data_IF_514304184361
#
_entry.id   IF_514304184361
#
_cell.length_a   1.000
_cell.length_b   1.000
_cell.length_c   1.000
_cell.angle_alpha   90.00
_cell.angle_beta   90.00
_cell.angle_gamma   90.00
#
_symmetry.space_group_name_H-M   'P 1'
#
loop_
_entity.id
_entity.type
_entity.pdbx_description
1 polymer ?
#
# COMPACT_ATOMS: atom_id res chain seq x y z
N UNK A 1 46.25 5.43 -6.34
CA UNK A 1 45.55 4.56 -5.40
C UNK A 1 45.78 5.41 -3.89
N UNK A 2 44.84 6.03 -4.30
CA UNK A 2 45.02 7.48 -2.62
C UNK A 2 43.48 7.31 -2.05
N UNK A 3 42.88 6.22 -2.22
CA UNK A 3 41.54 6.12 -1.13
C UNK A 3 41.62 4.95 -0.57
N UNK A 4 42.14 4.00 -0.35
CA UNK A 4 42.20 2.78 0.14
C UNK A 4 40.78 1.88 -0.52
N UNK A 5 40.18 2.49 -1.63
CA UNK A 5 39.12 1.42 -2.37
C UNK A 5 39.56 1.01 -3.59
N UNK A 6 39.85 -0.60 -3.74
CA UNK A 6 39.94 -1.02 -5.19
C UNK A 6 38.99 -1.27 -5.50
N UNK A 7 38.65 -0.74 -7.00
CA UNK A 7 37.58 -1.14 -7.99
C UNK A 7 37.91 -1.98 -8.92
N UNK A 8 37.58 -3.00 -9.21
CA UNK A 8 37.48 -3.74 -10.43
C UNK A 8 37.50 -3.01 -11.60
N UNK A 9 38.10 -3.54 -12.82
CA UNK A 9 37.88 -2.79 -13.84
C UNK A 9 37.19 -2.14 -14.43
N UNK A 10 35.88 -2.95 -14.14
CA UNK A 10 34.74 -2.43 -14.59
C UNK A 10 33.54 -2.19 -13.68
N UNK A 11 33.88 -2.07 -12.42
CA UNK A 11 33.33 -1.85 -11.33
C UNK A 11 32.63 -0.27 -11.65
N UNK A 12 33.78 0.23 -12.01
CA UNK A 12 33.28 1.94 -11.84
C UNK A 12 32.32 2.03 -12.77
N UNK A 13 32.36 1.23 -13.96
CA UNK A 13 31.38 1.74 -15.32
C UNK A 13 29.82 0.94 -15.05
N UNK A 14 30.24 -0.35 -14.43
CA UNK A 14 28.61 -0.67 -13.37
C UNK A 14 28.54 -0.08 -12.35
N UNK A 15 28.99 0.90 -11.56
CA UNK A 15 28.19 1.57 -10.36
C UNK A 15 28.09 2.79 -11.25
N UNK A 16 28.26 3.22 -11.97
CA UNK A 16 28.42 4.48 -12.81
C UNK A 16 26.78 4.57 -13.62
N UNK A 17 26.59 3.48 -14.10
CA UNK A 17 24.95 2.32 -14.61
C UNK A 17 23.83 2.31 -13.48
N UNK A 18 24.34 1.88 -12.62
CA UNK A 18 23.38 1.20 -11.41
C UNK A 18 23.41 2.71 -10.40
N UNK A 19 24.04 3.07 -9.88
CA UNK A 19 23.75 4.35 -8.88
C UNK A 19 23.09 4.93 -9.70
N UNK A 20 22.54 5.41 -10.48
CA UNK A 20 21.43 6.06 -11.03
C UNK A 20 20.57 5.50 -11.31
N UNK A 21 20.38 4.43 -11.60
CA UNK A 21 19.75 3.24 -12.22
C UNK A 21 18.49 3.24 -10.53
N UNK A 22 19.61 2.39 -9.22
CA UNK A 22 18.92 2.57 -8.17
C UNK A 22 18.45 4.01 -7.78
N UNK A 23 19.42 5.16 -7.49
CA UNK A 23 18.33 6.10 -7.33
C UNK A 23 17.02 6.42 -7.80
N UNK A 24 17.00 6.11 -9.24
CA UNK A 24 15.67 6.38 -9.69
C UNK A 24 14.72 5.31 -9.42
N UNK A 25 15.08 4.01 -9.44
CA UNK A 25 14.09 3.20 -8.52
C UNK A 25 13.78 3.56 -6.87
N UNK A 26 14.54 4.22 -6.42
CA UNK A 26 14.29 4.61 -4.80
C UNK A 26 13.79 6.06 -4.99
N UNK A 27 13.24 6.44 -6.12
CA UNK A 27 12.54 7.72 -5.87
C UNK A 27 10.86 7.33 -6.09
N UNK A 28 10.15 7.57 -5.07
CA UNK A 28 8.49 7.75 -5.23
C UNK A 28 8.11 7.60 -6.16
N UNK A 29 8.71 9.19 -7.07
CA UNK A 29 7.81 9.63 -8.37
C UNK A 29 7.74 8.16 -9.34
N UNK A 30 8.82 7.93 -9.22
CA UNK A 30 9.24 6.53 -10.72
C UNK A 30 8.54 5.10 -10.10
N UNK A 31 7.84 4.96 -9.32
CA UNK A 31 6.59 3.98 -9.10
C UNK A 31 5.73 4.63 -9.06
N UNK A 32 5.31 5.43 -8.88
CA UNK A 32 3.97 6.18 -9.78
C UNK A 32 3.85 5.96 -11.29
N UNK A 33 4.85 6.99 -12.10
CA UNK A 33 5.36 6.60 -13.33
C UNK A 33 5.30 4.98 -13.63
N UNK A 34 5.71 4.16 -13.25
CA UNK A 34 5.87 2.80 -13.47
C UNK A 34 4.51 2.31 -13.71
N UNK A 35 3.70 2.69 -12.21
CA UNK A 35 2.41 2.15 -12.05
C UNK A 35 1.47 2.32 -13.34
N UNK A 36 1.23 3.87 -13.44
CA UNK A 36 0.54 4.39 -14.51
C UNK A 36 0.89 3.44 -16.27
N UNK A 37 2.28 3.48 -16.98
CA UNK A 37 2.24 2.64 -17.77
C UNK A 37 2.27 1.70 -17.86
N UNK A 38 2.05 0.93 -16.59
CA UNK A 38 1.21 -0.79 -16.46
C UNK A 38 -0.43 -0.43 -16.87
N UNK A 39 -0.79 0.18 -16.20
CA UNK A 39 -2.41 0.74 -16.20
C UNK A 39 -2.74 1.23 -18.07
N UNK A 40 -1.73 1.96 -18.71
CA UNK A 40 -2.00 2.51 -20.04
C UNK A 40 -1.96 1.29 -20.44
N UNK A 41 -0.95 0.13 -20.73
CA UNK A 41 -0.28 -0.74 -21.11
C UNK A 41 -1.73 -1.85 -21.15
N UNK A 42 -2.45 -1.86 -19.81
CA UNK A 42 -3.91 -2.53 -19.72
C UNK A 42 -4.23 -2.29 -20.28
N UNK A 43 -4.97 -0.97 -20.64
CA UNK A 43 -5.65 -0.28 -21.63
C UNK A 43 -5.53 -0.47 -22.82
N UNK A 44 -4.51 -0.35 -23.35
CA UNK A 44 -4.28 -0.47 -24.56
C UNK A 44 -4.81 -2.16 -25.18
N UNK A 45 -4.14 -3.07 -24.10
CA UNK A 45 -3.88 -5.22 -24.40
C UNK A 45 -5.46 -4.98 -25.04
N UNK A 46 -6.33 -4.28 -23.83
CA UNK A 46 -7.97 -4.47 -23.76
C UNK A 46 -8.51 -4.19 -24.69
N UNK A 47 -8.02 -3.31 -25.66
CA UNK A 47 -8.66 -2.48 -26.52
C UNK A 47 -7.56 -3.31 -27.68
N UNK A 48 -7.20 -4.00 -27.77
CA UNK A 48 -6.58 -4.23 -29.30
C UNK A 48 -6.91 -5.50 -29.70
N UNK A 49 -6.72 -6.74 -30.48
CA UNK A 49 -6.74 -7.64 -31.43
C UNK A 49 -6.17 -8.74 -30.20
N UNK A 50 -5.23 -8.30 -29.13
CA UNK A 50 -4.78 -9.44 -27.91
C UNK A 50 -5.57 -9.74 -27.05
N UNK A 51 -6.74 -8.78 -26.83
CA UNK A 51 -7.63 -8.95 -25.82
C UNK A 51 -8.29 -10.41 -25.15
N UNK A 52 -8.90 -11.14 -26.23
CA UNK A 52 -9.37 -12.22 -26.21
C UNK A 52 -7.79 -13.48 -25.71
N UNK A 53 -6.70 -13.39 -25.58
CA UNK A 53 -5.62 -13.94 -25.26
C UNK A 53 -5.57 -13.59 -23.95
N UNK A 54 -5.26 -12.32 -23.85
CA UNK A 54 -5.20 -11.13 -22.33
C UNK A 54 -6.38 -12.35 -21.14
N UNK A 55 -7.67 -11.66 -21.43
CA UNK A 55 -8.75 -12.22 -20.63
C UNK A 55 -8.66 -14.11 -20.26
N UNK A 56 -8.05 -14.80 -21.58
CA UNK A 56 -8.19 -16.05 -21.35
C UNK A 56 -7.05 -16.24 -20.45
N UNK A 57 -5.68 -15.54 -20.49
CA UNK A 57 -4.76 -15.55 -19.56
C UNK A 57 -5.22 -15.47 -18.11
N UNK A 58 -5.93 -14.79 -18.33
CA UNK A 58 -6.09 -13.81 -16.56
C UNK A 58 -7.26 -15.01 -15.85
N UNK A 59 -8.45 -15.71 -16.83
CA UNK A 59 -9.16 -16.45 -16.81
C UNK A 59 -8.71 -18.06 -16.45
N UNK A 60 -7.59 -18.33 -16.82
CA UNK A 60 -6.97 -19.44 -16.65
C UNK A 60 -6.78 -20.78 -15.38
N UNK A 61 -7.29 -21.09 -14.93
CA UNK A 61 -7.75 -21.63 -13.62
C UNK A 61 -6.46 -22.19 -13.27
N UNK A 62 -5.82 -21.94 -12.17
CA UNK A 62 -4.62 -22.87 -11.20
C UNK A 62 -5.29 -23.37 -9.94
N UNK A 63 -5.07 -25.01 -9.90
CA UNK A 63 -5.63 -25.14 -8.87
C UNK A 63 -4.02 -25.92 -7.97
N UNK A 64 -4.07 -25.40 -6.18
CA UNK A 64 -3.45 -25.63 -5.92
C UNK A 64 -3.79 -26.78 -4.67
N UNK A 65 -3.89 -28.23 -4.78
CA UNK A 65 -4.63 -29.21 -3.97
C UNK A 65 -3.30 -29.64 -3.12
N UNK A 66 -3.67 -30.12 -1.85
CA UNK A 66 -2.85 -30.43 -0.37
C UNK A 66 -4.00 -31.59 0.41
N UNK A 67 -3.50 -32.91 0.22
CA UNK A 67 -4.60 -33.82 0.45
C UNK A 67 -5.67 -34.48 0.38
N UNK A 68 -6.29 -34.21 -0.85
CA UNK A 68 -7.13 -34.24 -0.88
C UNK A 68 -8.44 -33.59 -1.02
N UNK A 69 -7.59 -32.40 -0.85
CA UNK A 69 -8.41 -31.09 -1.34
C UNK A 69 -7.91 -30.31 -2.63
N UNK A 70 -8.92 -29.10 -3.42
CA UNK A 70 -8.06 -28.40 -4.13
C UNK A 70 -8.64 -27.40 -4.32
N UNK A 71 -7.99 -26.18 -4.21
CA UNK A 71 -8.01 -24.42 -4.52
C UNK A 71 -8.13 -24.68 -6.20
N UNK A 72 -9.08 -24.25 -6.77
CA UNK A 72 -9.14 -23.74 -7.78
C UNK A 72 -9.45 -22.17 -8.27
N UNK A 73 -8.65 -21.63 -8.93
CA UNK A 73 -8.94 -20.25 -8.62
C UNK A 73 -8.28 -19.43 -10.34
N UNK A 74 -8.83 -18.75 -10.70
CA UNK A 74 -8.31 -17.93 -11.81
C UNK A 74 -6.90 -17.36 -11.39
N UNK A 75 -5.85 -16.94 -12.75
CA UNK A 75 -4.77 -16.22 -12.37
C UNK A 75 -5.14 -14.94 -11.94
N UNK A 76 -5.91 -14.43 -12.20
CA UNK A 76 -6.72 -13.06 -11.71
C UNK A 76 -7.02 -13.09 -10.33
N UNK A 77 -7.59 -13.93 -9.71
CA UNK A 77 -7.98 -14.18 -8.79
C UNK A 77 -6.84 -14.03 -7.35
N UNK A 78 -6.11 -14.98 -7.93
CA UNK A 78 -4.46 -15.40 -7.47
C UNK A 78 -3.75 -14.03 -7.02
N UNK A 79 -4.04 -13.18 -7.76
CA UNK A 79 -3.35 -12.06 -8.13
C UNK A 79 -3.81 -11.12 -7.38
N UNK A 80 -5.12 -11.44 -7.24
CA UNK A 80 -5.74 -10.09 -6.64
C UNK A 80 -5.63 -10.73 -4.87
N UNK A 81 -5.85 -11.99 -4.61
CA UNK A 81 -5.53 -12.30 -3.36
C UNK A 81 -4.24 -12.65 -2.08
N UNK A 82 -3.07 -12.40 -3.53
CA UNK A 82 -1.99 -12.89 -3.01
C UNK A 82 -0.97 -11.77 -2.75
N UNK A 83 -1.32 -10.65 -4.02
CA UNK A 83 -0.59 -9.71 -4.42
C UNK A 83 -0.88 -8.41 -3.19
N UNK A 84 -2.42 -8.43 -3.00
CA UNK A 84 -2.93 -7.20 -2.01
C UNK A 84 -2.73 -7.90 -0.72
N UNK A 85 -2.62 -8.80 -0.35
CA UNK A 85 -2.03 -9.53 1.14
C UNK A 85 -0.49 -8.98 1.20
N UNK A 86 0.43 -8.69 0.52
CA UNK A 86 1.74 -8.00 0.45
C UNK A 86 1.21 -6.61 0.71
N UNK A 87 0.53 -6.16 -0.35
CA UNK A 87 0.25 -4.58 -0.04
C UNK A 87 -0.16 -4.47 1.29
N UNK A 88 -1.34 -5.34 1.58
CA UNK A 88 -1.64 -5.24 3.60
C UNK A 88 -1.15 -5.16 4.56
N UNK A 89 0.06 -6.09 4.11
CA UNK A 89 0.82 -6.26 5.11
C UNK A 89 1.85 -5.00 4.98
N UNK A 90 2.46 -4.72 4.05
CA UNK A 90 3.36 -3.26 4.40
C UNK A 90 2.16 -2.24 4.76
N UNK A 91 1.27 -2.03 4.25
CA UNK A 91 0.37 -1.15 4.69
C UNK A 91 -0.02 -0.87 6.31
N UNK A 92 -0.18 -1.91 7.01
CA UNK A 92 -0.51 -2.67 8.28
C UNK A 92 1.11 -1.89 9.17
N UNK A 93 2.31 -2.41 8.61
CA UNK A 93 3.51 -2.73 9.02
C UNK A 93 3.59 -0.67 9.20
N UNK A 94 3.76 0.08 8.18
CA UNK A 94 3.74 1.45 8.35
C UNK A 94 2.33 1.90 8.90
N UNK A 95 1.17 1.99 9.06
CA UNK A 95 0.10 2.13 9.95
C UNK A 95 0.62 1.79 11.49
N UNK A 96 1.23 0.51 11.81
CA UNK A 96 1.66 0.41 13.33
C UNK A 96 2.91 0.81 13.65
N UNK A 97 3.88 1.52 12.65
CA UNK A 97 5.04 2.54 12.57
C UNK A 97 4.42 3.73 12.79
N UNK A 98 3.44 4.51 12.36
CA UNK A 98 3.01 5.27 12.50
C UNK A 98 2.25 5.92 14.11
N UNK A 99 1.19 4.62 14.55
CA UNK A 99 0.42 4.76 15.66
C UNK A 99 1.49 4.25 16.73
N UNK A 100 2.62 3.53 16.76
CA UNK A 100 3.68 3.53 17.86
C UNK A 100 4.71 4.72 17.99
N UNK A 101 5.36 5.32 16.61
CA UNK A 101 6.15 5.97 16.94
C UNK A 101 6.32 6.91 15.62
N UNK A 102 5.39 7.18 15.01
CA UNK A 102 4.88 8.56 14.05
C UNK A 102 4.11 9.65 13.98
N UNK A 103 3.31 10.06 13.29
CA UNK A 103 2.54 11.43 13.45
C UNK A 103 1.37 10.59 14.52
N UNK A 104 1.01 9.66 13.65
CA UNK A 104 -0.35 9.57 14.54
C UNK A 104 -0.11 8.56 16.31
N UNK A 105 0.98 8.95 16.67
CA UNK A 105 1.30 8.56 18.03
C UNK A 105 1.03 9.63 19.37
N UNK A 106 0.93 10.98 18.42
CA UNK A 106 -0.26 12.10 19.30
C UNK A 106 -1.28 12.23 19.22
N UNK A 107 -2.40 12.24 19.89
CA UNK A 107 -3.91 12.30 20.23
C UNK A 107 -3.75 13.87 19.24
N UNK A 108 -3.18 14.46 19.41
CA UNK A 108 -3.51 15.96 18.98
C UNK A 108 -3.48 16.46 17.64
N UNK A 109 -2.02 15.42 17.27
CA UNK A 109 -1.32 15.56 15.92
C UNK A 109 -2.47 14.35 14.78
N UNK A 110 -2.77 13.36 15.61
CA UNK A 110 -3.37 12.16 14.58
C UNK A 110 -5.08 12.78 14.57
N UNK A 111 -5.40 13.49 15.52
CA UNK A 111 -7.02 14.26 15.62
C UNK A 111 -7.61 14.83 13.48
N UNK A 112 -6.41 15.08 13.38
CA UNK A 112 -6.86 16.35 11.78
C UNK A 112 -6.72 14.95 10.65
N UNK A 113 -5.54 14.63 10.28
CA UNK A 113 -5.61 13.71 9.67
C UNK A 113 -6.98 12.26 9.54
N UNK A 114 -7.20 11.68 10.67
CA UNK A 114 -8.34 10.82 11.06
C UNK A 114 -9.47 11.24 10.99
N UNK A 115 -9.68 12.74 11.04
CA UNK A 115 -11.46 13.39 10.99
C UNK A 115 -11.07 13.69 9.33
N UNK A 116 -10.15 14.22 9.13
CA UNK A 116 -9.99 14.32 7.74
C UNK A 116 -10.42 12.82 6.57
N UNK A 117 -9.47 11.52 7.18
CA UNK A 117 -9.84 10.37 6.75
C UNK A 117 -11.71 9.97 6.96
N UNK A 118 -11.91 10.09 8.31
CA UNK A 118 -13.39 9.83 8.16
C UNK A 118 -14.13 10.46 7.43
N UNK A 119 -14.05 11.61 7.29
CA UNK A 119 -14.61 12.60 5.94
C UNK A 119 -14.85 12.17 5.08
N UNK A 120 -13.40 11.64 4.44
CA UNK A 120 -13.10 11.29 3.26
C UNK A 120 -13.51 9.79 2.77
N UNK A 121 -14.01 8.90 3.85
CA UNK A 121 -14.52 7.58 3.47
C UNK A 121 -16.26 7.87 3.67
N UNK A 122 -16.81 8.79 4.36
CA UNK A 122 -18.41 8.83 4.55
C UNK A 122 -18.87 9.18 3.67
N UNK A 123 -18.13 10.38 2.97
CA UNK A 123 -18.96 11.44 2.57
C UNK A 123 -19.05 10.89 0.93
N UNK A 124 -18.28 10.23 0.28
CA UNK A 124 -18.03 9.66 -0.87
C UNK A 124 -18.95 8.39 -0.99
N UNK A 125 -18.66 7.29 0.33
CA UNK A 125 -20.06 6.22 0.30
C UNK A 125 -21.18 6.71 0.70
N UNK A 126 -22.04 7.59 1.26
CA UNK A 126 -23.13 8.02 1.16
C UNK A 126 -23.51 8.55 -0.35
N UNK A 127 -22.59 9.21 -0.63
CA UNK A 127 -23.07 9.66 -2.28
C UNK A 127 -22.54 9.16 -3.00
N UNK A 128 -22.63 7.65 -3.50
CA UNK A 128 -22.78 6.58 -4.27
C UNK A 128 -23.93 6.19 -3.37
N UNK A 129 -24.37 5.81 -2.23
CA UNK A 129 -25.46 5.00 -2.14
C UNK A 129 -26.69 5.99 -2.28
N UNK A 130 -26.49 7.15 -1.90
CA UNK A 130 -27.86 8.35 -2.68
C UNK A 130 -28.20 7.97 -4.00
N UNK A 131 -27.32 7.39 -5.00
CA UNK A 131 -27.56 7.47 -6.24
C UNK A 131 -28.02 6.27 -6.61
N UNK A 132 -27.58 4.80 -5.22
CA UNK A 132 -27.90 3.32 -6.02
C UNK A 132 -28.55 3.37 -4.54
N UNK A 133 -29.56 3.43 -4.35
CA UNK A 133 -30.14 3.15 -2.38
C UNK A 133 -30.48 1.28 -2.73
N UNK A 134 -30.18 0.89 -3.31
CA UNK A 134 -31.00 -0.45 -3.44
C UNK A 134 -30.65 -1.09 -4.66
N UNK A 135 -30.80 -2.58 -4.46
CA UNK A 135 -31.11 -3.75 -5.61
C UNK A 135 -29.07 -3.99 -5.52
N UNK A 136 -28.61 -4.62 -6.66
CA UNK A 136 -27.54 -5.02 -6.91
C UNK A 136 -26.63 -4.28 -6.80
N UNK A 137 -26.90 -2.61 -7.12
CA UNK A 137 -25.22 -1.75 -7.07
C UNK A 137 -25.34 -0.84 -6.29
N UNK A 138 -26.16 -1.31 -5.00
CA UNK A 138 -25.44 -0.68 -3.80
C UNK A 138 -24.86 -1.69 -3.20
N UNK A 139 -24.16 -2.89 -3.38
CA UNK A 139 -22.96 -3.10 -3.13
C UNK A 139 -21.65 -2.43 -3.29
N UNK A 140 -21.89 -1.87 -4.27
CA UNK A 140 -20.58 -1.02 -3.95
C UNK A 140 -20.35 0.46 -3.84
N UNK A 141 -21.37 1.03 -2.70
CA UNK A 141 -20.77 1.85 -1.65
C UNK A 141 -19.79 1.70 -1.15
N UNK A 142 -18.83 1.18 -1.09
CA UNK A 142 -17.53 0.86 -0.82
C UNK A 142 -16.50 1.28 -1.91
N UNK A 143 -16.38 1.80 -2.97
CA UNK A 143 -15.64 1.66 -4.02
C UNK A 143 -15.48 3.16 -3.90
N UNK A 144 -16.31 3.83 -3.49
CA UNK A 144 -15.40 5.53 -3.96
C UNK A 144 -14.59 6.02 -2.36
N UNK A 145 -14.66 5.45 -1.45
CA UNK A 145 -14.29 5.19 -0.39
C UNK A 145 -12.60 5.54 -0.43
N UNK A 146 -11.83 4.39 -1.07
CA UNK A 146 -10.42 3.88 -0.63
C UNK A 146 -9.57 5.24 -1.98
N UNK A 147 -8.51 5.26 -1.85
CA UNK A 147 -7.47 6.10 -2.34
C UNK A 147 -6.33 5.51 -2.67
N UNK A 148 -5.69 5.77 -3.79
CA UNK A 148 -4.26 5.05 -4.53
C UNK A 148 -3.19 6.01 -3.98
N UNK A 149 -2.67 5.85 -2.79
CA UNK A 149 -1.65 6.24 -2.23
C UNK A 149 -0.28 6.56 -3.25
N UNK A 150 0.16 5.41 -3.84
CA UNK A 150 0.62 5.61 -5.16
C UNK A 150 0.76 6.82 -5.92
N UNK A 151 -0.18 6.82 -6.41
CA UNK A 151 -0.79 7.89 -7.64
C UNK A 151 -0.98 9.43 -7.20
N UNK A 152 -1.48 9.46 -5.63
CA UNK A 152 -1.81 10.27 -5.49
C UNK A 152 -0.78 11.34 -4.79
N UNK A 153 0.51 10.38 -4.08
CA UNK A 153 2.01 11.13 -4.26
C UNK A 153 2.77 11.10 -5.33
N UNK A 154 2.34 10.05 -6.32
CA UNK A 154 2.77 10.13 -7.29
C UNK A 154 2.65 11.76 -8.18
N UNK A 155 1.11 11.96 -7.84
CA UNK A 155 1.21 13.27 -9.01
C UNK A 155 0.83 14.40 -7.87
N UNK A 156 1.46 14.64 -6.93
CA UNK A 156 2.03 15.49 -5.96
C UNK A 156 3.23 15.59 -5.70
N UNK A 157 3.75 14.60 -5.97
CA UNK A 157 5.52 14.80 -6.14
C UNK A 157 5.64 15.72 -7.62
N UNK A 158 4.84 15.40 -8.42
CA UNK A 158 5.16 16.15 -9.64
C UNK A 158 5.44 17.95 -9.78
N UNK A 159 4.55 18.30 -8.81
CA UNK A 159 4.64 19.72 -8.41
C UNK A 159 5.78 20.01 -7.65
N UNK A 160 6.57 19.51 -6.87
CA UNK A 160 7.91 19.43 -6.48
C UNK A 160 7.86 20.38 -4.97
N UNK A 161 9.23 21.86 -5.50
CA UNK A 161 9.03 22.42 -4.39
C UNK A 161 7.55 23.43 -4.21
N UNK A 162 6.76 23.45 -5.23
CA UNK A 162 5.57 24.46 -5.04
C UNK A 162 4.64 23.80 -4.19
N UNK A 163 4.77 23.35 -3.38
CA UNK A 163 3.97 22.32 -2.68
C UNK A 163 4.68 22.24 -0.61
N UNK A 164 3.66 22.44 0.23
CA UNK A 164 4.33 22.36 1.20
C UNK A 164 4.98 20.86 1.99
N UNK A 165 5.39 20.50 2.25
CA UNK A 165 6.00 19.66 3.26
C UNK A 165 4.97 18.75 4.04
N UNK A 166 4.38 19.49 5.00
CA UNK A 166 3.62 19.16 5.53
C UNK A 166 2.01 18.80 5.01
N UNK A 167 2.01 18.90 3.30
CA UNK A 167 0.85 18.48 2.54
C UNK A 167 1.44 17.21 2.19
N UNK A 168 1.87 17.04 1.68
CA UNK A 168 2.87 15.26 1.81
C UNK A 168 2.60 14.91 2.82
N UNK A 169 2.74 14.90 3.64
CA UNK A 169 2.89 14.41 5.05
C UNK A 169 1.09 14.13 5.37
N UNK A 170 0.62 14.81 5.27
CA UNK A 170 -0.96 15.35 5.55
C UNK A 170 -1.27 14.28 5.03
N UNK A 171 -1.39 13.97 3.25
CA UNK A 171 -1.53 13.00 2.48
C UNK A 171 -1.31 11.34 2.62
N UNK A 172 0.01 11.52 2.80
CA UNK A 172 0.04 10.05 3.31
C UNK A 172 -0.33 9.79 4.53
N UNK A 173 -0.79 10.82 5.80
CA UNK A 173 -1.02 10.26 6.77
C UNK A 173 -3.00 9.97 6.88
N UNK A 174 -3.47 10.52 5.82
CA UNK A 174 -4.86 10.50 5.62
C UNK A 174 -5.08 9.35 4.26
N UNK A 175 -4.44 9.25 3.74
CA UNK A 175 -4.66 7.98 2.55
C UNK A 175 -4.01 6.50 3.82
N UNK A 176 -3.11 6.30 4.68
CA UNK A 176 -3.04 5.30 5.60
C UNK A 176 -4.19 5.02 6.10
N UNK A 177 -4.98 6.43 7.02
CA UNK A 177 -6.25 6.39 7.86
C UNK A 177 -7.49 5.24 6.84
N UNK A 178 -7.59 5.98 5.30
CA UNK A 178 -8.49 6.00 5.10
C UNK A 178 -8.10 3.97 4.07
N UNK A 179 -7.13 3.63 4.24
CA UNK A 179 -7.00 2.26 3.60
C UNK A 179 -7.08 1.34 4.80
N UNK A 180 -6.49 1.34 5.95
CA UNK A 180 -7.05 0.92 7.12
C UNK A 180 -8.73 0.67 6.99
N UNK A 181 -9.55 1.68 6.87
CA UNK A 181 -10.75 2.08 6.90
C UNK A 181 -11.41 1.10 5.84
N UNK A 182 -10.92 1.11 4.88
CA UNK A 182 -11.11 0.38 3.62
C UNK A 182 -11.33 -0.73 4.10
N UNK A 183 -10.33 -1.61 4.49
CA UNK A 183 -9.77 -3.13 4.55
C UNK A 183 -10.93 -3.13 6.21
N UNK A 184 -10.92 -2.36 7.10
CA UNK A 184 -12.50 -2.52 7.97
C UNK A 184 -13.64 -2.99 7.50
N UNK A 185 -13.77 -1.88 6.51
CA UNK A 185 -15.35 -1.88 5.89
C UNK A 185 -15.15 -3.30 4.92
N UNK A 186 -13.87 -3.88 4.20
CA UNK A 186 -13.60 -4.98 3.34
C UNK A 186 -14.26 -6.20 4.27
N UNK A 187 -13.65 -6.24 5.29
CA UNK A 187 -13.45 -7.47 6.54
C UNK A 187 -15.10 -7.66 6.96
N UNK A 188 -16.26 -6.55 7.57
CA UNK A 188 -17.59 -6.50 8.12
C UNK A 188 -18.42 -6.74 7.31
N UNK A 189 -18.42 -6.18 5.84
CA UNK A 189 -19.60 -6.03 5.01
C UNK A 189 -19.21 -6.57 3.69
N UNK A 190 -18.05 -7.28 3.45
CA UNK A 190 -17.95 -7.79 1.56
C UNK A 190 -17.57 -9.38 2.67
N UNK A 191 -17.58 -9.75 3.42
CA UNK A 191 -17.06 -11.67 3.95
C UNK A 191 -18.55 -12.32 3.75
N UNK A 192 -18.38 -13.23 3.24
CA UNK A 192 -19.66 -14.52 2.69
C UNK A 192 -19.11 -15.40 2.75
N UNK A 193 -20.19 -16.47 3.18
CA UNK A 193 -20.29 -17.90 3.77
C UNK A 193 -18.99 -18.07 4.36
N UNK A 194 -19.28 -17.87 5.76
CA UNK A 194 -18.64 -18.05 6.96
C UNK A 194 -18.29 -19.59 7.35
N UNK A 195 -17.72 -20.67 7.06
CA UNK A 195 -17.72 -21.84 7.53
C UNK A 195 -16.90 -21.67 8.72
N UNK A 196 -17.62 -22.01 9.73
CA UNK A 196 -16.94 -22.28 11.37
C UNK A 196 -15.69 -23.10 11.51
N UNK A 197 -15.49 -24.35 11.03
CA UNK A 197 -14.24 -24.71 11.18
C UNK A 197 -13.20 -24.11 10.66
N UNK A 198 -13.20 -23.55 9.41
CA UNK A 198 -11.94 -22.43 8.97
C UNK A 198 -11.91 -21.37 9.56
N UNK A 199 -12.89 -21.20 10.18
CA UNK A 199 -12.61 -19.48 11.27
C UNK A 199 -12.23 -20.22 11.81
N UNK A 200 -12.34 -20.89 13.21
CA UNK A 200 -11.14 -21.83 13.94
C UNK A 200 -10.18 -21.82 13.59
N UNK A 201 -9.45 -22.48 12.43
CA UNK A 201 -7.93 -22.51 12.01
C UNK A 201 -7.65 -20.81 11.88
N UNK A 202 -8.46 -20.01 11.45
CA UNK A 202 -8.40 -18.25 11.45
C UNK A 202 -7.66 -18.25 13.02
N UNK A 203 -8.71 -18.35 13.55
CA UNK A 203 -8.19 -18.18 15.26
C UNK A 203 -7.41 -18.37 15.89
N UNK A 204 -7.15 -19.74 15.65
CA UNK A 204 -5.45 -20.46 16.42
C UNK A 204 -4.76 -20.10 15.69
N UNK A 205 -4.79 -19.79 13.97
CA UNK A 205 -3.25 -19.12 13.41
C UNK A 205 -3.08 -17.79 14.08
N UNK A 206 -4.14 -16.58 13.90
CA UNK A 206 -3.94 -15.42 15.01
C UNK A 206 -3.54 -15.98 16.23
N UNK A 207 -3.79 -16.62 16.93
CA UNK A 207 -3.30 -16.58 18.29
C UNK A 207 -1.80 -17.22 18.51
N UNK A 208 -1.68 -18.05 17.28
CA UNK A 208 -0.18 -18.55 17.04
C UNK A 208 0.92 -17.45 17.04
N UNK A 209 0.31 -16.09 15.89
CA UNK A 209 1.19 -14.85 15.61
C UNK A 209 0.85 -13.99 16.98
N UNK A 210 -0.11 -14.16 17.59
CA UNK A 210 0.23 -13.45 18.80
C UNK A 210 0.96 -13.38 19.84
N UNK A 211 1.17 -15.58 20.66
CA UNK A 211 1.92 -16.18 21.08
C UNK A 211 3.39 -15.71 20.47
N UNK A 212 3.83 -15.99 19.29
CA UNK A 212 5.12 -15.61 18.83
C UNK A 212 5.85 -14.45 19.20
N UNK A 213 4.82 -13.28 19.24
CA UNK A 213 5.07 -11.68 19.44
C UNK A 213 5.26 -11.16 21.29
N UNK A 214 4.29 -12.30 21.71
CA UNK A 214 4.81 -12.13 23.32
C UNK A 214 5.70 -12.87 23.81
N UNK A 215 5.93 -14.27 23.38
CA UNK A 215 7.29 -15.13 23.35
C UNK A 215 8.41 -14.22 23.26
N UNK A 216 8.32 -13.30 22.42
CA UNK A 216 9.78 -12.23 21.74
C UNK A 216 9.99 -12.89 20.95
N UNK A 217 9.89 -13.66 19.96
CA UNK A 217 10.44 -14.27 18.66
C UNK A 217 10.54 -12.97 17.53
N UNK A 218 11.36 -12.40 16.93
CA UNK A 218 11.89 -11.60 16.83
C UNK A 218 12.24 -11.88 15.03
N UNK A 219 12.36 -12.94 14.86
CA UNK A 219 12.70 -13.11 13.52
C UNK A 219 11.30 -13.44 12.78
N UNK A 220 11.24 -12.77 11.23
CA UNK A 220 10.33 -12.63 10.22
C UNK A 220 9.42 -14.21 9.92
N UNK A 221 10.54 -15.19 9.72
CA UNK A 221 10.10 -16.38 9.25
C UNK A 221 9.13 -17.13 9.86
N UNK A 222 9.45 -17.38 11.28
CA UNK A 222 7.89 -18.11 12.15
C UNK A 222 6.80 -16.94 11.51
N UNK A 223 6.52 -15.91 11.62
CA UNK A 223 5.27 -15.20 11.71
C UNK A 223 4.74 -15.24 9.96
N UNK A 224 5.76 -15.46 8.56
CA UNK A 224 5.74 -15.38 7.23
C UNK A 224 5.22 -17.16 7.19
N UNK A 225 5.42 -18.36 7.86
CA UNK A 225 5.26 -19.41 7.90
C UNK A 225 3.47 -19.34 8.19
N UNK A 226 3.49 -19.05 9.79
CA UNK A 226 1.89 -19.05 9.97
C UNK A 226 1.07 -18.08 9.78
N UNK A 227 1.69 -17.22 8.91
CA UNK A 227 0.82 -16.23 7.88
C UNK A 227 0.37 -16.46 7.19
N UNK A 228 1.14 -17.38 6.09
CA UNK A 228 0.95 -18.41 4.73
C UNK A 228 -0.50 -19.36 5.64
N UNK A 229 -0.34 -19.92 6.78
CA UNK A 229 -1.56 -20.49 7.32
C UNK A 229 -2.93 -19.61 6.99
N UNK A 230 -2.40 -19.08 7.85
CA UNK A 230 -3.59 -17.90 8.31
C UNK A 230 -4.27 -17.32 6.75
N UNK A 231 -3.14 -16.83 5.62
CA UNK A 231 -3.55 -16.23 4.64
C UNK A 231 -4.64 -17.67 4.10
N UNK A 232 -4.19 -18.55 3.81
CA UNK A 232 -4.52 -20.18 3.40
C UNK A 232 -6.32 -20.61 4.04
N UNK A 233 -5.85 -20.27 5.42
CA UNK A 233 -7.24 -20.79 6.01
C UNK A 233 -8.56 -19.40 5.60
N UNK A 234 -7.93 -18.12 5.53
CA UNK A 234 -9.06 -17.39 5.29
C UNK A 234 -9.75 -17.12 4.02
N UNK A 235 -8.80 -17.89 3.09
CA UNK A 235 -9.33 -17.91 1.73
C UNK A 235 -10.28 -19.42 1.63
N UNK A 236 -10.25 -19.95 2.50
CA UNK A 236 -11.18 -20.80 2.98
C UNK A 236 -12.53 -20.52 3.36
N UNK A 237 -12.38 -19.44 4.08
CA UNK A 237 -12.92 -19.24 5.43
C UNK A 237 -14.34 -18.05 4.94
N UNK A 238 -14.29 -18.35 3.48
CA UNK A 238 -14.99 -16.39 2.69
C UNK A 238 -14.80 -15.13 3.59
N UNK A 239 -13.94 -15.32 4.42
CA UNK A 239 -12.81 -14.13 4.50
C UNK A 239 -11.93 -13.16 4.14
N UNK A 240 -12.28 -12.39 3.69
CA UNK A 240 -10.73 -11.92 2.50
C UNK A 240 -9.12 -12.13 2.97
N UNK A 241 -8.94 -12.99 1.99
CA UNK A 241 -7.34 -13.21 2.84
C UNK A 241 -6.34 -11.93 2.71
N UNK A 242 -6.93 -10.85 2.28
CA UNK A 242 -6.28 -9.92 2.33
C UNK A 242 -5.59 -9.17 3.37
N UNK A 243 -6.81 -9.09 4.71
CA UNK A 243 -7.11 -8.95 5.87
C UNK A 243 -5.83 -9.96 6.39
N UNK A 244 -5.43 -10.95 5.82
CA UNK A 244 -4.11 -12.00 6.95
C UNK A 244 -2.47 -10.70 6.56
N UNK A 245 -2.56 -10.10 5.86
CA UNK A 245 -1.05 -8.63 5.64
C UNK A 245 -1.55 -7.90 6.65
N UNK A 246 -2.64 -7.55 7.13
CA UNK A 246 -2.89 -6.97 8.04
C UNK A 246 -2.66 -7.38 9.43
N UNK A 247 -3.23 -8.45 10.10
CA UNK A 247 -2.72 -9.42 10.87
C UNK A 247 -1.53 -9.49 11.35
N UNK A 248 -0.38 -10.04 10.05
CA UNK A 248 0.49 -10.59 10.34
C UNK A 248 1.48 -8.87 10.81
N UNK A 249 1.30 -8.23 10.37
CA UNK A 249 1.20 -6.58 10.58
C UNK A 249 1.66 -6.12 11.84
N UNK A 250 0.26 -6.73 12.23
CA UNK A 250 0.35 -6.15 14.16
C UNK A 250 0.73 -6.56 14.78
N UNK A 251 1.05 -8.36 14.64
CA UNK A 251 1.16 -9.21 15.46
C UNK A 251 3.48 -8.79 14.81
N UNK A 252 3.42 -8.24 14.49
CA UNK A 252 5.61 -8.60 14.01
C UNK A 252 6.12 -7.67 15.12
N UNK A 253 6.89 -7.95 15.89
CA UNK A 253 7.07 -7.08 16.70
C UNK A 253 8.10 -5.19 16.56
N UNK A 254 7.57 -4.57 17.21
CA UNK A 254 8.51 -3.20 16.85
C UNK A 254 9.28 -2.59 17.64
N UNK A 255 9.77 -3.85 18.76
CA UNK A 255 10.75 -2.96 19.76
C UNK A 255 12.10 -3.45 19.48
N UNK A 256 13.42 -2.73 19.34
CA UNK A 256 14.45 -3.21 18.75
C UNK A 256 15.20 -4.12 20.03
N UNK A 257 16.17 -4.52 20.31
CA UNK A 257 16.67 -5.91 20.95
C UNK A 257 17.66 -4.73 21.91
N UNK A 258 18.43 -3.77 21.19
CA UNK A 258 19.66 -3.33 22.44
C UNK A 258 19.27 -1.93 22.41
N UNK A 259 19.57 -0.99 24.13
CA UNK A 259 19.19 0.21 23.99
C UNK A 259 20.25 0.69 23.08
N UNK A 260 20.40 2.40 22.41
CA UNK A 260 21.07 2.96 21.77
C UNK A 260 22.58 3.36 22.81
N UNK A 261 22.28 3.25 23.61
CA UNK A 261 23.70 3.18 24.68
C UNK A 261 24.53 1.83 24.27
N UNK A 262 24.14 1.07 24.79
CA UNK A 262 24.35 -0.48 24.36
C UNK A 262 25.18 -1.05 23.38
N UNK A 263 24.77 -0.14 22.40
CA UNK A 263 24.88 -0.67 20.95
C UNK A 263 25.91 0.13 20.35
N UNK A 264 26.07 1.91 21.21
CA UNK A 264 27.38 2.11 20.68
C UNK A 264 28.75 1.83 21.51
N UNK A 265 28.42 1.15 22.01
CA UNK A 265 29.58 0.58 23.02
C UNK A 265 30.13 -0.62 22.88
N UNK A 266 29.39 -1.06 21.91
CA UNK A 266 29.61 -2.39 20.99
C UNK A 266 30.46 -2.29 19.38
N UNK A 267 29.85 -1.39 19.13
CA UNK A 267 30.19 -0.64 18.00
C UNK A 267 31.76 0.04 18.31
N UNK A 268 32.42 0.91 19.18
CA UNK A 268 33.40 1.23 19.55
C UNK A 268 34.38 -0.34 19.93
N UNK A 269 33.51 -0.86 20.69
CA UNK A 269 34.72 -2.16 20.95
C UNK A 269 35.01 -2.98 19.72
N UNK A 270 34.12 -2.95 18.69
CA UNK A 270 34.42 -3.50 17.96
C UNK A 270 35.27 -3.24 16.60
N UNK A 271 35.46 -1.63 16.54
CA UNK A 271 36.09 -1.19 15.62
C UNK A 271 37.50 -0.94 16.38
N UNK A 272 37.57 -0.72 17.42
CA UNK A 272 38.97 -1.21 18.87
C UNK A 272 39.79 -2.36 18.22
N UNK A 273 38.85 -3.48 18.06
CA UNK A 273 38.86 -4.63 17.98
C UNK A 273 39.34 -5.04 16.66
N UNK A 274 38.90 -4.79 15.78
CA UNK A 274 39.52 -4.70 14.39
C UNK A 274 40.46 -3.79 13.66
N UNK A 275 40.46 -2.86 14.35
CA UNK A 275 41.64 -1.99 14.28
C UNK A 275 43.19 -2.54 14.70
N UNK A 276 42.89 -2.98 15.52
CA UNK A 276 44.25 -4.45 16.18
C UNK A 276 44.04 -5.34 15.22
N UNK A 277 43.22 -5.98 14.84
CA UNK A 277 43.33 -7.32 13.76
C UNK A 277 43.36 -7.15 12.65
N UNK A 278 43.54 -5.85 12.16
CA UNK A 278 44.13 -4.97 10.54
C UNK A 278 45.36 -5.17 10.90
N UNK A 279 46.19 -4.16 12.19
CA UNK A 279 47.38 -3.81 12.53
C UNK A 279 48.17 -5.60 12.76
N UNK A 280 47.79 -6.60 13.15
CA UNK A 280 48.29 -7.78 13.24
C UNK A 280 48.79 -8.27 11.86
N UNK A 281 47.36 -8.37 11.26
CA UNK A 281 47.46 -8.71 9.53
C UNK A 281 46.37 -8.10 8.83
N UNK A 282 47.28 -7.28 7.63
CA UNK A 282 46.65 -6.44 6.98
C UNK A 282 45.30 -7.18 5.76
N UNK A 283 45.80 -8.15 5.73
CA UNK A 283 45.14 -8.70 4.14
C UNK A 283 43.69 -9.28 4.78
N UNK A 284 42.84 -8.46 4.62
CA UNK A 284 41.17 -8.59 4.61
C UNK A 284 41.03 -9.92 4.39
N UNK A 285 40.81 -10.68 3.19
CA UNK A 285 40.68 -12.03 3.08
C UNK A 285 40.96 -13.23 3.44
N UNK A 286 41.91 -12.98 4.13
CA UNK A 286 43.06 -13.81 4.87
C UNK A 286 42.87 -13.75 6.22
N UNK A 287 42.36 -12.69 6.82
CA UNK A 287 42.31 -12.02 8.53
C UNK A 287 41.23 -13.07 9.16
N UNK A 288 41.14 -13.86 9.37
CA UNK A 288 39.67 -14.54 9.97
C UNK A 288 39.20 -14.07 10.95
N UNK A 289 40.07 -13.41 12.10
CA UNK A 289 39.13 -12.84 13.38
C UNK A 289 38.88 -11.00 12.52
N UNK A 290 39.66 -10.31 11.78
CA UNK A 290 38.58 -9.41 11.88
C UNK A 290 37.20 -9.38 10.52
N UNK A 291 37.10 -10.36 9.40
CA UNK A 291 36.30 -11.15 9.22
C UNK A 291 34.96 -11.69 9.98
N UNK A 292 35.21 -12.47 11.36
CA UNK A 292 34.91 -12.61 12.37
C UNK A 292 34.18 -11.23 12.90
N UNK A 293 34.87 -10.43 13.33
CA UNK A 293 34.41 -9.09 13.75
C UNK A 293 33.39 -8.28 13.17
N UNK A 294 33.63 -8.01 11.87
CA UNK A 294 32.94 -7.52 10.58
C UNK A 294 31.75 -8.03 10.78
N UNK A 295 31.15 -9.30 10.67
CA UNK A 295 29.99 -10.24 10.65
C UNK A 295 29.55 -10.09 11.62
N UNK A 296 29.89 -9.96 13.02
CA UNK A 296 29.43 -9.60 14.41
C UNK A 296 29.24 -8.66 14.58
N UNK A 297 29.31 -7.36 13.96
CA UNK A 297 28.63 -6.24 13.57
C UNK A 297 27.53 -6.09 12.74
N UNK A 298 27.81 -7.05 12.02
CA UNK A 298 26.71 -6.62 10.90
C UNK A 298 25.49 -7.42 11.60
N UNK A 299 26.13 -8.63 12.36
CA UNK A 299 24.45 -9.36 13.18
C UNK A 299 24.24 -8.13 14.06
N UNK A 300 24.82 -7.59 15.16
CA UNK A 300 24.20 -6.44 15.86
C UNK A 300 23.87 -5.58 15.61
N UNK A 301 24.25 -5.09 14.14
CA UNK A 301 23.02 -3.54 13.38
C UNK A 301 21.89 -4.30 13.19
N UNK A 302 21.90 -5.34 12.93
CA UNK A 302 20.41 -5.99 12.61
C UNK A 302 19.39 -6.07 13.94
N UNK A 303 20.02 -6.20 15.11
CA UNK A 303 19.25 -6.11 16.10
C UNK A 303 19.00 -4.92 16.91
N UNK A 304 19.52 -3.59 16.28
CA UNK A 304 18.64 -2.55 16.64
C UNK A 304 17.84 -2.01 15.78
N UNK A 305 17.60 -2.17 14.74
CA UNK A 305 16.56 -2.19 14.11
C UNK A 305 15.26 -2.82 14.12
N UNK A 306 14.18 -2.29 14.51
CA UNK A 306 12.97 -2.97 14.80
C UNK A 306 12.85 -4.20 13.72
N UNK A 307 11.94 -5.30 13.84
CA UNK A 307 11.64 -6.45 12.87
C UNK A 307 10.74 -5.65 11.90
N UNK A 308 9.58 -4.88 12.73
CA UNK A 308 8.63 -4.92 11.47
C UNK A 308 8.91 -3.68 10.96
N UNK A 309 10.26 -2.58 11.18
CA UNK A 309 10.78 -1.31 10.32
C UNK A 309 11.63 -2.37 9.22
N UNK A 310 12.48 -3.33 9.48
CA UNK A 310 13.37 -4.11 8.67
C UNK A 310 11.90 -5.00 7.78
N UNK A 311 11.39 -5.81 8.43
CA UNK A 311 10.31 -5.68 6.92
C UNK A 311 9.36 -5.11 6.38
N UNK A 312 8.88 -4.18 6.26
CA UNK A 312 8.40 -2.68 5.71
C UNK A 312 9.48 -2.02 4.76
N UNK A 313 10.64 -1.49 5.34
CA UNK A 313 11.82 -1.36 4.26
C UNK A 313 12.39 -2.29 3.48
N UNK A 314 12.36 -4.03 3.56
CA UNK A 314 12.33 -4.84 2.83
C UNK A 314 11.41 -5.14 1.27
N UNK A 315 10.08 -4.46 2.25
CA UNK A 315 8.46 -5.13 1.51
C UNK A 315 8.32 -4.25 0.34
N UNK A 316 8.70 -2.91 1.04
CA UNK A 316 8.13 -1.52 0.51
C UNK A 316 8.08 -1.59 -1.12
N UNK A 317 9.57 -1.84 -1.28
CA UNK A 317 10.46 -1.86 -3.29
C UNK A 317 9.58 -3.26 -4.01
N UNK A 318 9.62 -4.13 -3.25
CA UNK A 318 8.65 -4.83 -4.41
C UNK A 318 7.30 -5.05 -4.18
N UNK A 319 6.71 -4.50 -3.25
CA UNK A 319 5.64 -3.87 -3.38
C UNK A 319 5.10 -2.96 -4.37
N UNK A 320 5.78 -1.43 -4.11
CA UNK A 320 6.00 -0.53 -5.28
C UNK A 320 5.93 -1.05 -6.72
N UNK A 321 7.28 -1.94 -6.90
CA UNK A 321 7.64 -2.15 -8.07
C UNK A 321 7.24 -3.15 -9.20
N UNK A 322 6.49 -4.25 -8.44
CA UNK A 322 6.16 -5.60 -9.04
C UNK A 322 4.96 -5.83 -8.41
N UNK A 323 4.10 -5.93 -6.78
CA UNK A 323 3.12 -6.02 -7.00
C UNK A 323 1.74 -5.28 -7.68
N UNK A 324 1.80 -3.74 -6.33
CA UNK A 324 0.80 -3.00 -7.37
C UNK A 324 1.19 -2.65 -9.06
N UNK A 325 2.07 -2.98 -9.80
CA UNK A 325 2.20 -2.52 -11.20
C UNK A 325 1.44 -3.99 -11.95
N UNK A 326 2.01 -5.28 -10.80
CA UNK A 326 1.31 -6.74 -11.71
C UNK A 326 -0.23 -6.45 -11.14
N UNK A 327 -0.68 -6.22 -10.38
CA UNK A 327 -1.91 -5.83 -10.12
C UNK A 327 -2.75 -4.83 -10.69
N UNK A 328 -2.40 -3.88 -10.99
CA UNK A 328 -2.57 -2.75 -12.01
C UNK A 328 -2.73 -2.85 -13.42
N UNK A 329 -2.20 -3.78 -13.98
CA UNK A 329 -1.79 -4.60 -15.34
C UNK A 329 -3.16 -5.63 -15.80
N UNK A 330 -3.64 -6.45 -14.29
CA UNK A 330 -4.37 -7.45 -13.96
C UNK A 330 -5.62 -6.51 -13.96
N UNK A 331 -5.71 -6.01 -13.69
CA UNK A 331 -7.56 -5.25 -13.28
C UNK A 331 -7.99 -4.26 -14.25
N UNK A 332 -7.03 -2.97 -14.33
CA UNK A 332 -7.30 -2.20 -14.91
C UNK A 332 -7.15 -2.27 -16.69
N UNK A 333 -7.07 -3.43 -17.27
CA UNK A 333 -7.79 -3.84 -18.55
C UNK A 333 -9.15 -4.00 -18.68
N UNK A 334 -9.65 -2.97 -19.45
CA UNK A 334 -11.12 -2.06 -19.29
C UNK A 334 -11.72 -2.26 -20.64
N UNK A 335 -12.18 -2.70 -21.11
CA UNK A 335 -12.54 -2.90 -22.67
C UNK A 335 -13.74 -1.45 -22.77
N UNK A 336 -13.06 -0.36 -23.53
CA UNK A 336 -13.75 0.68 -24.14
C UNK A 336 -14.31 0.32 -25.21
N UNK A 337 -15.87 0.81 -25.18
CA UNK A 337 -16.58 0.65 -26.39
C UNK A 337 -16.89 2.14 -26.83
N UNK A 338 -16.14 2.71 -27.68
CA UNK A 338 -16.37 4.28 -27.83
C UNK A 338 -17.64 4.42 -28.47
N UNK A 339 -18.17 3.67 -29.20
CA UNK A 339 -20.01 3.52 -30.02
C UNK A 339 -20.92 4.08 -28.45
N UNK A 340 -20.19 2.98 -27.72
CA UNK A 340 -21.39 2.94 -26.16
C UNK A 340 -21.26 4.08 -25.28
N UNK A 341 -19.80 4.63 -25.05
CA UNK A 341 -19.63 5.46 -24.35
C UNK A 341 -20.83 6.60 -23.34
N UNK A 342 -21.60 6.69 -24.28
CA UNK A 342 -23.25 7.52 -23.35
C UNK A 342 -23.78 6.57 -22.39
N UNK A 343 -23.88 5.51 -22.36
CA UNK A 343 -24.66 4.47 -21.84
C UNK A 343 -23.97 4.20 -20.41
N UNK A 344 -22.66 4.10 -20.53
CA UNK A 344 -21.44 4.24 -19.28
C UNK A 344 -21.71 5.05 -18.38
N UNK A 345 -21.78 6.59 -19.28
CA UNK A 345 -21.95 7.73 -18.24
C UNK A 345 -23.16 8.19 -17.37
N UNK A 346 -24.50 7.24 -18.63
CA UNK A 346 -25.87 7.02 -17.76
C UNK A 346 -26.03 6.57 -16.94
N UNK A 347 -24.60 5.22 -16.60
CA UNK A 347 -25.54 4.33 -15.93
C UNK A 347 -25.52 4.98 -14.38
N UNK A 348 -25.83 4.32 -13.47
CA UNK A 348 -26.08 4.86 -12.09
C UNK A 348 -24.73 4.51 -11.05
N UNK A 349 -23.99 3.50 -11.43
CA UNK A 349 -22.91 2.52 -10.58
C UNK A 349 -21.83 3.99 -10.90
N UNK A 350 -21.70 4.20 -12.12
CA UNK A 350 -20.37 4.90 -13.01
C UNK A 350 -20.12 6.13 -11.86
N UNK A 351 -21.85 6.56 -12.27
CA UNK A 351 -22.15 8.27 -11.90
C UNK A 351 -22.06 8.21 -10.24
N UNK A 352 -22.15 7.07 -9.66
CA UNK A 352 -22.08 7.03 -8.04
C UNK A 352 -20.84 7.20 -7.66
N UNK A 353 -19.81 6.59 -8.63
CA UNK A 353 -18.38 6.12 -8.33
C UNK A 353 -17.77 7.48 -8.68
N UNK A 354 -18.41 8.06 -9.59
CA UNK A 354 -17.57 9.89 -10.45
C UNK A 354 -17.99 10.47 -8.89
N UNK A 355 -19.23 10.58 -8.88
CA UNK A 355 -19.96 11.41 -7.79
C UNK A 355 -19.45 11.42 -6.63
N UNK A 356 -18.66 10.21 -5.96
CA UNK A 356 -18.54 9.80 -4.86
C UNK A 356 -16.92 10.30 -5.11
N UNK A 357 -15.76 10.05 -5.65
CA UNK A 357 -14.57 10.26 -5.67
C UNK A 357 -14.34 11.81 -6.18
N UNK A 358 -15.26 11.86 -6.71
CA UNK A 358 -14.64 13.89 -7.58
C UNK A 358 -15.36 14.59 -6.82
N UNK A 359 -16.67 14.42 -6.09
CA UNK A 359 -17.00 15.29 -5.24
C UNK A 359 -16.77 15.15 -3.50
N UNK A 360 -17.46 13.83 -3.51
CA UNK A 360 -17.25 13.55 -1.99
C UNK A 360 -16.20 13.66 -1.14
N UNK A 361 -15.11 12.89 -1.80
CA UNK A 361 -13.39 13.09 -1.51
C UNK A 361 -13.14 14.26 -0.79
N UNK A 362 -12.97 14.94 -1.70
CA UNK A 362 -12.38 16.87 -1.46
C UNK A 362 -14.06 17.42 -0.75
N UNK A 363 -15.04 17.15 -0.51
CA UNK A 363 -16.13 17.74 0.25
C UNK A 363 -15.88 17.35 1.49
N UNK A 364 -15.79 15.81 2.02
CA UNK A 364 -15.59 15.41 2.75
C UNK A 364 -14.41 15.57 3.49
N UNK A 365 -13.27 15.09 3.35
CA UNK A 365 -12.05 15.60 3.40
C UNK A 365 -11.77 17.34 3.92
N UNK A 366 -12.30 17.91 3.07
CA UNK A 366 -11.88 19.45 3.47
C UNK A 366 -13.32 19.76 4.38
N UNK A 367 -14.58 19.10 4.43
CA UNK A 367 -15.43 19.63 5.68
C UNK A 367 -15.07 18.95 6.87
N UNK A 368 -14.44 17.78 6.96
CA UNK A 368 -14.00 17.48 8.26
C UNK A 368 -12.98 18.10 8.68
N UNK A 369 -12.12 18.44 7.57
CA UNK A 369 -11.06 19.58 8.42
C UNK A 369 -11.50 20.46 8.91
N UNK A 370 -12.29 21.31 8.52
CA UNK A 370 -12.75 22.59 9.10
C UNK A 370 -13.49 22.49 10.34
N UNK A 371 -14.02 21.33 10.27
CA UNK A 371 -14.71 21.69 11.13
C UNK A 371 -14.13 21.22 12.42
N UNK A 372 -13.00 19.88 12.39
CA UNK A 372 -12.16 19.66 13.59
C UNK A 372 -11.12 20.97 13.70
N UNK A 373 -10.94 22.38 12.85
CA UNK A 373 -10.21 22.94 13.26
C UNK A 373 -11.17 24.16 13.51
N UNK A 374 -12.75 24.68 13.10
CA UNK A 374 -13.20 25.08 14.10
C UNK A 374 -13.89 25.07 15.59
N UNK A 375 -13.91 23.40 15.88
CA UNK A 375 -14.03 22.55 17.13
C UNK A 375 -13.31 23.29 18.17
N UNK A 376 -11.93 23.14 17.17
CA UNK A 376 -10.72 23.77 18.15
C UNK A 376 -9.89 21.96 18.74
N UNK A 377 -10.39 20.92 17.87
CA UNK A 377 -10.18 19.70 18.33
C UNK A 377 -8.57 19.45 17.78
N UNK A 378 -8.59 20.31 16.43
CA UNK A 378 -6.59 20.01 15.66
C UNK A 378 -7.19 21.62 15.44
N UNK A 379 -5.02 21.71 14.91
CA UNK A 379 -4.73 23.13 14.22
C UNK A 379 -4.49 22.65 13.26
N UNK A 380 -4.79 23.25 11.91
CA UNK A 380 -3.66 23.04 10.67
C UNK A 380 -2.53 23.93 10.69
N UNK A 381 -1.53 22.97 10.32
CA UNK A 381 0.09 23.11 10.23
C UNK A 381 -0.72 24.94 9.46
N UNK A 382 0.95 25.98 9.82
CA UNK A 382 1.06 27.03 9.64
C UNK A 382 1.20 27.35 7.76
N UNK A 383 1.67 26.37 7.27
CA UNK A 383 2.00 26.54 5.88
C UNK A 383 0.58 26.01 4.85
N UNK A 384 -0.39 25.33 5.40
CA UNK A 384 -1.34 24.93 4.90
C UNK A 384 -2.72 25.71 5.16
N UNK A 385 -3.52 25.72 3.84
CA UNK A 385 -4.61 26.98 3.47
C UNK A 385 -5.65 25.43 3.58
N UNK A 386 -6.74 25.69 3.62
CA UNK A 386 -8.08 25.27 3.47
C UNK A 386 -8.11 24.77 1.73
N UNK A 387 -7.10 25.96 0.65
CA UNK A 387 -7.56 25.28 -0.62
C UNK A 387 -6.25 24.66 -1.31
N UNK A 388 -5.22 24.43 -0.50
CA UNK A 388 -4.47 23.00 -0.55
C UNK A 388 -4.87 21.56 0.07
N UNK A 389 -5.94 21.97 1.30
CA UNK A 389 -6.73 20.44 1.69
C UNK A 389 -7.83 20.35 1.03
N UNK A 390 -8.39 21.09 0.12
CA UNK A 390 -9.47 20.33 -0.82
C UNK A 390 -8.65 19.99 -2.16
N UNK A 391 -7.39 20.84 -2.66
CA UNK A 391 -6.39 19.89 -3.58
C UNK A 391 -6.16 18.12 -3.55
N UNK A 392 -5.99 18.59 -2.10
CA UNK A 392 -5.52 17.10 -1.45
C UNK A 392 -6.41 16.34 -1.32
N UNK A 393 -7.60 16.64 -1.31
CA UNK A 393 -8.93 15.90 -1.19
C UNK A 393 -9.70 15.83 -2.26
N UNK A 394 -9.13 16.53 -3.63
CA UNK A 394 -8.93 15.76 -5.25
C UNK A 394 -8.18 14.86 -5.53
N UNK A 395 -6.63 15.04 -4.72
CA UNK A 395 -5.32 13.88 -5.29
C UNK A 395 -5.98 12.81 -4.79
N UNK A 396 -6.86 12.67 -3.22
CA UNK A 396 -7.35 11.71 -2.53
C UNK A 396 -8.47 11.02 -3.40
N UNK A 397 -9.32 11.38 -4.50
CA UNK A 397 -10.13 10.71 -5.37
C UNK A 397 -9.49 10.08 -6.77
N UNK A 398 -8.28 9.98 -6.26
CA UNK A 398 -7.37 8.92 -6.70
C UNK A 398 -7.71 7.62 -6.57
N UNK A 399 -8.96 7.19 -6.72
CA UNK A 399 -9.09 5.63 -6.17
C UNK A 399 -8.71 4.37 -7.08
N UNK A 400 -8.04 4.22 -8.22
CA UNK A 400 -7.42 3.96 -8.70
C UNK A 400 -7.60 2.25 -8.26
N UNK A 401 -6.31 1.54 -8.01
CA UNK A 401 -5.96 -0.05 -7.68
C UNK A 401 -7.27 -0.01 -6.60
N UNK A 402 -6.89 0.44 -5.74
CA UNK A 402 -7.79 0.41 -4.22
C UNK A 402 -8.89 0.64 -4.50
N UNK A 403 -9.69 1.26 -5.49
CA UNK A 403 -11.43 1.34 -5.49
C UNK A 403 -11.74 0.10 -6.65
N UNK A 404 -10.55 -0.35 -7.69
CA UNK A 404 -10.84 -1.10 -8.27
C UNK A 404 -10.82 -3.01 -7.63
N UNK A 405 -9.68 -2.43 -6.42
CA UNK A 405 -10.20 -4.28 -5.91
C UNK A 405 -11.23 -4.02 -5.04
N UNK A 406 -11.85 -2.61 -4.88
CA UNK A 406 -12.99 -2.93 -3.82
C UNK A 406 -14.18 -3.42 -4.70
N UNK A 407 -14.34 -2.56 -6.17
CA UNK A 407 -15.15 -3.09 -6.69
C UNK A 407 -15.24 -4.47 -7.38
N UNK A 408 -14.32 -5.28 -7.24
CA UNK A 408 -13.70 -6.53 -7.82
C UNK A 408 -14.66 -7.58 -6.58
N UNK A 409 -14.64 -7.01 -5.09
CA UNK A 409 -14.72 -7.63 -4.04
C UNK A 409 -16.73 -7.42 -4.11
N UNK A 410 -17.06 -6.12 -4.65
CA UNK A 410 -18.42 -5.52 -4.39
C UNK A 410 -19.28 -6.27 -5.54
N UNK A 411 -18.78 -6.60 -6.46
CA UNK A 411 -19.17 -7.02 -7.85
C UNK A 411 -19.08 -8.08 -7.99
N UNK A 412 -18.15 -9.22 -7.29
CA UNK A 412 -18.21 -10.36 -7.35
C UNK A 412 -19.56 -11.16 -8.42
N UNK A 413 -19.42 -11.83 -9.62
CA UNK A 413 -19.77 -12.77 -10.17
C UNK A 413 -21.02 -12.08 -10.69
N UNK A 414 -20.53 -10.41 -10.90
CA UNK A 414 -21.25 -9.37 -12.22
C UNK A 414 -20.52 -8.90 -12.74
N UNK A 415 -20.18 -9.09 -13.59
CA UNK A 415 -18.99 -8.44 -14.84
C UNK A 415 -19.70 -7.64 -15.12
N UNK A 416 -20.68 -7.19 -15.80
CA UNK A 416 -21.47 -6.08 -15.93
C UNK A 416 -21.17 -4.69 -15.18
N UNK A 417 -21.75 -5.07 -13.99
CA UNK A 417 -21.52 -4.19 -12.79
C UNK A 417 -20.06 -3.21 -12.69
N UNK A 418 -19.20 -4.55 -12.50
CA UNK A 418 -17.87 -4.80 -12.23
C UNK A 418 -16.97 -3.81 -13.25
N UNK A 419 -17.39 -3.75 -14.83
CA UNK A 419 -17.30 -2.99 -15.94
C UNK A 419 -17.64 -1.54 -15.83
N UNK A 420 -18.97 -1.12 -15.00
CA UNK A 420 -19.59 -0.01 -15.06
C UNK A 420 -18.48 0.40 -14.07
N UNK A 421 -18.30 0.13 -12.76
CA UNK A 421 -17.59 0.38 -11.78
C UNK A 421 -16.31 0.72 -11.72
N UNK A 422 -15.60 0.31 -12.57
CA UNK A 422 -13.81 0.37 -13.48
C UNK A 422 -13.91 1.41 -13.94
N UNK A 423 -14.75 1.66 -14.86
CA UNK A 423 -14.93 2.82 -16.14
C UNK A 423 -14.73 3.74 -15.17
N UNK A 424 -16.15 4.23 -14.69
CA UNK A 424 -16.15 5.06 -13.34
C UNK A 424 -15.04 5.49 -12.59
N UNK A 425 -14.16 4.53 -12.30
CA UNK A 425 -12.93 4.39 -10.75
C UNK A 425 -11.83 5.19 -12.19
N UNK A 426 -12.07 4.70 -13.46
CA UNK A 426 -10.75 5.22 -14.22
C UNK A 426 -11.39 6.60 -14.57
N UNK A 427 -12.33 7.26 -14.91
CA UNK A 427 -12.87 8.71 -15.13
C UNK A 427 -12.63 9.81 -14.00
N UNK A 428 -13.27 8.99 -12.81
CA UNK A 428 -12.90 9.84 -11.40
C UNK A 428 -11.43 9.97 -11.11
N UNK A 429 -10.62 8.84 -11.13
CA UNK A 429 -9.20 9.09 -10.93
C UNK A 429 -8.42 10.31 -11.85
N UNK A 430 -8.72 9.82 -12.91
CA UNK A 430 -7.81 10.89 -13.87
C UNK A 430 -8.93 12.26 -14.01
N UNK A 431 -9.85 12.90 -13.80
CA UNK A 431 -10.54 14.10 -13.28
C UNK A 431 -10.29 14.76 -12.22
N UNK A 432 -9.81 13.51 -10.96
CA UNK A 432 -9.70 14.29 -9.65
C UNK A 432 -7.73 14.09 -9.82
N UNK A 433 -7.23 13.39 -10.37
CA UNK A 433 -5.52 13.66 -10.36
C UNK A 433 -5.28 15.02 -11.18
N UNK A 434 -6.23 15.35 -12.30
CA UNK A 434 -5.52 16.79 -13.32
C UNK A 434 -6.49 17.84 -12.48
N UNK A 435 -7.55 17.79 -12.08
CA UNK A 435 -7.63 19.03 -10.70
C UNK A 435 -7.32 18.84 -9.87
N UNK A 436 -7.28 17.92 -9.18
CA UNK A 436 -5.96 18.35 -7.55
C UNK A 436 -4.79 19.01 -8.13
N UNK A 437 -3.55 18.24 -9.32
CA UNK A 437 -2.82 18.82 -9.98
C UNK A 437 -3.10 20.34 -10.37
N UNK A 438 -4.04 20.87 -11.12
CA UNK A 438 -4.11 22.21 -11.63
C UNK A 438 -4.12 23.01 -10.43
N UNK A 439 -5.24 22.74 -9.41
CA UNK A 439 -5.64 23.57 -8.22
C UNK A 439 -4.34 23.71 -7.31
N UNK A 440 -3.71 22.89 -6.76
CA UNK A 440 -2.46 22.45 -6.17
C UNK A 440 -0.88 23.73 -6.67
N UNK A 441 -1.06 23.47 -8.29
CA UNK A 441 -0.54 24.24 -9.13
C UNK A 441 -0.58 25.52 -8.90
N UNK A 442 -1.16 25.98 -8.55
CA UNK A 442 -2.10 27.29 -8.99
C UNK A 442 -2.26 27.97 -7.50
N UNK A 443 -2.44 27.29 -6.57
CA UNK A 443 -2.17 27.46 -4.58
C UNK A 443 -0.66 28.09 -4.36
N UNK A 444 0.44 27.03 -5.70
CA UNK A 444 1.93 27.18 -4.54
C UNK A 444 2.59 28.25 -5.57
N UNK A 445 2.33 29.44 -5.94
CA UNK A 445 2.53 30.17 -6.36
C UNK A 445 2.50 31.63 -5.32
#
# INVERSE_FOLDING_TARGET
>A
MANGIHHAPWERAFDRLLTPLEEFIHRQTTSGILLMACAVIALVIANSPLRESYEHFLHTPVSLGFGGGAFSLSIHHWINELLMAFFFLVMGLELKRELLVGELSSPRQALLPIAAAVGGMVFPALGYYALNPSGPAAAGWGIPMATDIAFAVGALSLLGARVPKSLVTFLIALAIVDDLGAVAVIALFYSSNLDLVTLLYVAICTAALVCLNAVGVRRMLPYAAVGTLLWTAMLASGIHATIAGVIIAFCVPIRPKFHPETFIDRVEDASRKMRKAVWDNPDIIHNNRFRALVTSLEDGVHLVQAPAQRAEHTLHLPVAYLIIPVFALANAGIPIDFAGFGRYLDNSITLGVICGLLLGKPLGIAGFTWLAVKLGWAELPRDLRMGHIIGVGLLAGIGFTMSIFIADLGFAGRPEDLLMAKTGILLASLLAGLGGYFLLRHLGR
#
